data_IF_128309259905
#
_entry.id   IF_128309259905
#
_cell.length_a   1.000
_cell.length_b   1.000
_cell.length_c   1.000
_cell.angle_alpha   90.00
_cell.angle_beta   90.00
_cell.angle_gamma   90.00
#
_symmetry.space_group_name_H-M   'P 1'
#
loop_
_entity.id
_entity.type
_entity.pdbx_description
1 polymer ?
#
# COMPACT_ATOMS: atom_id res chain seq x y z
N UNK A 1 -15.30 -24.37 7.21
CA UNK A 1 -15.96 -22.69 7.75
C UNK A 1 -14.99 -22.39 8.72
N UNK A 2 -14.02 -21.58 7.89
CA UNK A 2 -13.08 -20.98 8.69
C UNK A 2 -11.99 -19.64 8.35
N UNK A 3 -13.10 -18.18 8.99
CA UNK A 3 -12.21 -17.20 8.69
C UNK A 3 -11.73 -16.30 7.75
N UNK A 4 -13.14 -15.47 7.40
CA UNK A 4 -13.04 -14.60 6.14
C UNK A 4 -12.10 -13.19 6.19
N UNK A 5 -11.47 -12.95 5.58
CA UNK A 5 -11.40 -11.34 5.51
C UNK A 5 -11.01 -10.27 6.47
N UNK A 6 -9.44 -10.82 6.87
CA UNK A 6 -8.59 -10.03 7.77
C UNK A 6 -8.19 -9.02 6.00
N UNK A 7 -8.61 -8.13 5.86
CA UNK A 7 -8.02 -7.24 4.66
C UNK A 7 -6.85 -6.17 4.85
N UNK A 8 -5.81 -6.85 4.86
CA UNK A 8 -4.25 -6.05 5.46
C UNK A 8 -4.56 -5.12 3.69
N UNK A 9 -3.81 -3.86 4.33
CA UNK A 9 -3.24 -2.93 3.06
C UNK A 9 -2.15 -3.68 2.90
N UNK A 10 -1.92 -3.96 1.76
CA UNK A 10 -0.54 -4.26 0.90
C UNK A 10 0.07 -2.83 0.60
N UNK A 11 1.03 -2.57 0.79
CA UNK A 11 2.19 -1.70 0.39
C UNK A 11 3.25 -2.14 -0.49
N UNK A 12 3.67 -1.65 -1.70
CA UNK A 12 4.69 -2.15 -2.64
C UNK A 12 5.64 -1.43 -1.71
N UNK A 13 7.24 -1.64 -1.83
CA UNK A 13 8.24 -0.72 -1.46
C UNK A 13 8.68 0.66 -2.77
N UNK A 14 8.39 0.35 -3.46
CA UNK A 14 8.73 1.26 -4.89
C UNK A 14 6.95 1.26 -6.18
N UNK A 15 6.99 2.48 -6.71
CA UNK A 15 5.95 2.99 -7.21
C UNK A 15 6.12 1.97 -8.97
N UNK A 16 7.16 1.33 -8.92
CA UNK A 16 6.80 0.29 -10.68
C UNK A 16 6.39 -0.82 -9.82
N UNK A 17 6.55 -1.66 -8.73
CA UNK A 17 6.03 -2.90 -7.82
C UNK A 17 4.33 -2.18 -7.80
N UNK A 18 4.38 -1.36 -7.60
CA UNK A 18 2.70 -0.86 -7.10
C UNK A 18 1.80 -0.46 -8.14
N UNK A 19 2.52 0.30 -9.65
CA UNK A 19 1.91 -0.11 -11.02
C UNK A 19 1.43 -1.62 -11.69
N UNK A 20 2.43 -2.20 -11.70
CA UNK A 20 2.03 -3.50 -12.16
C UNK A 20 1.29 -4.13 -11.32
N UNK A 21 1.32 -4.56 -10.19
CA UNK A 21 0.25 -4.81 -8.92
C UNK A 21 -1.24 -4.50 -9.32
N UNK A 22 -1.00 -3.13 -9.77
CA UNK A 22 -2.41 -2.22 -9.69
C UNK A 22 -2.71 -2.38 -11.09
N UNK A 23 -2.07 -2.78 -12.38
CA UNK A 23 -2.13 -3.13 -13.51
C UNK A 23 -3.03 -4.63 -13.86
N UNK A 24 -3.09 -4.74 -12.94
CA UNK A 24 -3.65 -6.25 -12.81
C UNK A 24 -5.54 -6.15 -12.80
N UNK A 25 -5.64 -4.98 -12.38
CA UNK A 25 -7.10 -4.88 -12.06
C UNK A 25 -7.54 -4.05 -12.78
N UNK A 26 -6.81 -3.40 -13.66
CA UNK A 26 -7.05 -1.67 -14.73
C UNK A 26 -6.29 -0.76 -14.52
N UNK A 27 -6.65 0.77 -15.18
CA UNK A 27 -6.63 1.41 -14.95
C UNK A 27 -5.67 1.85 -13.28
N UNK A 28 -4.20 1.92 -12.76
CA UNK A 28 -3.89 1.99 -11.08
C UNK A 28 -4.01 3.50 -10.63
N UNK A 29 -4.15 3.52 -9.91
CA UNK A 29 -3.86 4.60 -8.38
C UNK A 29 -2.81 4.69 -8.22
N UNK A 30 -1.33 5.46 -8.00
CA UNK A 30 -0.41 4.92 -6.99
C UNK A 30 -0.61 5.84 -6.21
N UNK A 31 -0.47 5.80 -4.48
CA UNK A 31 -0.82 6.68 -3.64
C UNK A 31 0.66 6.38 -2.62
N UNK A 32 1.49 7.73 -2.41
CA UNK A 32 2.51 7.52 -1.73
C UNK A 32 2.13 7.52 -0.18
N UNK A 33 2.35 6.56 0.48
CA UNK A 33 2.36 6.48 2.01
C UNK A 33 3.86 6.67 3.07
N UNK A 34 3.33 7.58 3.85
CA UNK A 34 4.71 7.94 5.00
C UNK A 34 4.83 6.69 5.91
N UNK A 35 5.17 5.58 5.03
CA UNK A 35 4.84 4.36 6.27
C UNK A 35 6.36 4.47 7.16
N UNK A 36 7.58 4.98 7.22
CA UNK A 36 8.57 5.14 7.87
C UNK A 36 7.74 6.40 9.07
N UNK A 37 6.59 7.20 8.98
CA UNK A 37 6.33 7.87 9.70
C UNK A 37 5.10 7.42 10.98
N UNK A 38 4.24 6.36 9.98
CA UNK A 38 3.47 5.54 10.26
C UNK A 38 4.23 4.62 11.19
N UNK A 39 4.98 4.15 11.16
CA UNK A 39 6.07 2.60 11.92
C UNK A 39 6.26 3.32 12.85
N UNK A 40 6.78 5.01 13.36
CA UNK A 40 7.04 5.58 14.56
C UNK A 40 5.95 5.99 15.43
N UNK A 41 4.92 6.35 14.56
CA UNK A 41 3.57 6.72 15.20
C UNK A 41 2.96 5.21 15.76
N UNK A 42 3.53 3.92 15.74
CA UNK A 42 3.26 2.98 16.66
C UNK A 42 2.54 1.75 15.37
N UNK A 43 2.17 2.61 14.49
CA UNK A 43 1.41 1.32 13.70
C UNK A 43 2.11 -0.01 13.38
N UNK A 44 1.08 -1.22 13.05
CA UNK A 44 2.10 -2.12 12.87
C UNK A 44 2.16 -2.13 11.46
N UNK A 45 3.52 -2.99 10.92
CA UNK A 45 3.43 -3.43 9.40
C UNK A 45 4.12 -4.85 9.48
N UNK A 46 4.19 -5.88 9.00
CA UNK A 46 4.71 -7.00 8.44
C UNK A 46 4.90 -7.14 7.07
N UNK A 47 6.11 -8.03 7.05
CA UNK A 47 6.67 -8.23 5.60
C UNK A 47 6.11 -9.57 5.60
N UNK A 48 5.42 -9.62 4.11
CA UNK A 48 5.37 -11.38 3.56
C UNK A 48 7.46 -12.19 3.40
N UNK A 49 7.08 -13.31 2.88
CA UNK A 49 8.07 -14.13 2.18
C UNK A 49 8.40 -13.75 0.84
N UNK A 50 7.26 -12.46 0.38
CA UNK A 50 7.97 -12.05 -0.96
C UNK A 50 7.97 -11.13 -1.15
N UNK A 51 8.63 -9.76 0.21
CA UNK A 51 8.98 -8.45 0.56
C UNK A 51 7.85 -7.74 0.09
N UNK A 52 6.59 -8.49 -0.07
CA UNK A 52 5.00 -7.31 0.60
C UNK A 52 4.89 -6.79 1.83
N UNK A 53 5.08 -5.56 2.21
CA UNK A 53 4.25 -5.01 3.19
C UNK A 53 3.22 -5.05 3.59
N UNK A 54 2.59 -5.34 4.97
CA UNK A 54 1.19 -5.60 5.39
C UNK A 54 0.81 -4.74 6.51
N UNK A 55 -0.21 -3.96 6.29
CA UNK A 55 -0.61 -3.09 7.51
C UNK A 55 -1.92 -3.50 7.44
N UNK A 56 -2.85 -2.90 9.10
CA UNK A 56 -3.77 -3.01 9.02
C UNK A 56 -4.74 -2.22 8.47
N UNK A 57 -4.35 -0.53 8.40
CA UNK A 57 -4.85 0.55 7.91
C UNK A 57 -3.98 1.48 7.77
N UNK A 58 -3.90 2.05 7.37
CA UNK A 58 -3.15 3.57 6.33
C UNK A 58 -4.15 4.78 6.64
N UNK A 59 -4.11 5.38 7.63
CA UNK A 59 -4.69 6.62 8.38
C UNK A 59 -4.32 7.69 7.28
N UNK A 60 -5.26 8.50 6.95
CA UNK A 60 -5.55 9.38 5.57
C UNK A 60 -3.90 10.90 6.11
N UNK A 61 -3.45 10.93 7.04
CA UNK A 61 -2.53 11.67 7.52
C UNK A 61 -1.23 11.26 6.99
N UNK A 62 -1.27 10.32 6.22
CA UNK A 62 0.06 9.21 6.07
C UNK A 62 0.12 9.00 4.61
N UNK A 63 -1.42 9.34 3.81
CA UNK A 63 -1.50 9.55 2.47
C UNK A 63 -0.45 10.96 2.00
N UNK A 64 0.37 10.65 0.81
CA UNK A 64 0.42 12.14 0.36
C UNK A 64 0.33 12.09 -1.12
N UNK A 65 -0.77 12.96 -1.49
CA UNK A 65 -1.34 13.51 -2.77
C UNK A 65 -0.11 13.61 -3.80
N UNK A 66 -0.30 11.64 -4.76
CA UNK A 66 0.39 12.21 -5.58
C UNK A 66 -0.50 10.75 -6.37
N UNK A 67 -1.31 11.34 -6.90
CA UNK A 67 -1.70 10.42 -8.58
C UNK A 67 -1.19 11.10 -9.29
N UNK A 68 -0.04 10.45 -9.52
CA UNK A 68 0.22 10.25 -11.02
C UNK A 68 -0.90 9.65 -12.14
N UNK A 69 -1.80 10.38 -12.24
CA UNK A 69 -2.30 9.77 -13.32
C UNK A 69 -2.77 10.29 -15.01
N UNK A 70 -1.56 9.46 -15.24
CA UNK A 70 -1.21 9.82 -17.14
C UNK A 70 -1.00 11.28 -17.60
N UNK A 71 -0.01 11.74 -17.83
CA UNK A 71 0.00 12.95 -18.98
C UNK A 71 -0.60 12.17 -20.29
N UNK A 72 -1.81 12.96 -20.68
CA UNK A 72 -2.10 13.04 -22.42
C UNK A 72 -1.07 12.37 -23.33
#
# INVERSE_FOLDING_TARGET
MTKGNRHHVHLSPDVETATKVGQRRGRPVVLVIEAGRMFRDGHTFYQSENCVWLTDAVPREYIRDRGVGHSL
#
